data_IF_235883499426
#
_entry.id   IF_235883499426
#
_cell.length_a   1.000
_cell.length_b   1.000
_cell.length_c   1.000
_cell.angle_alpha   90.00
_cell.angle_beta   90.00
_cell.angle_gamma   90.00
#
_symmetry.space_group_name_H-M   'P 1'
#
loop_
_entity.id
_entity.type
_entity.pdbx_description
1 polymer ?
#
# COMPACT_ATOMS: atom_id res chain seq x y z
N UNK A 1 -39.43 12.25 45.49
CA UNK A 1 -38.87 12.30 43.97
C UNK A 1 -39.59 11.75 42.98
N UNK A 2 -40.77 12.55 42.01
CA UNK A 2 -41.77 12.33 41.59
C UNK A 2 -41.28 11.63 39.98
N UNK A 3 -41.96 10.27 39.36
CA UNK A 3 -41.38 9.09 38.64
C UNK A 3 -41.73 9.87 37.25
N UNK A 4 -42.60 11.14 37.37
CA UNK A 4 -42.59 11.83 36.09
C UNK A 4 -42.07 13.15 35.67
N UNK A 5 -40.92 13.23 36.49
CA UNK A 5 -40.07 14.16 36.82
C UNK A 5 -38.55 13.61 36.22
N UNK A 6 -38.44 12.32 36.42
CA UNK A 6 -37.27 11.32 36.11
C UNK A 6 -37.55 11.09 34.29
N UNK A 7 -39.24 10.40 34.38
CA UNK A 7 -39.22 10.21 32.46
C UNK A 7 -39.01 11.92 31.95
N UNK A 8 -39.77 12.59 32.28
CA UNK A 8 -39.31 14.11 31.04
C UNK A 8 -37.47 14.00 31.59
N UNK A 9 -36.85 13.70 32.15
CA UNK A 9 -35.33 14.01 32.20
C UNK A 9 -34.39 12.97 31.51
N UNK A 10 -35.31 11.91 31.45
CA UNK A 10 -34.78 10.50 30.41
C UNK A 10 -34.45 11.14 29.31
N UNK A 11 -35.88 11.50 28.84
CA UNK A 11 -36.06 12.34 27.23
C UNK A 11 -34.87 13.04 26.92
N UNK A 12 -35.37 14.27 27.92
CA UNK A 12 -34.20 15.22 27.47
C UNK A 12 -32.71 14.73 26.64
N UNK A 13 -32.30 14.05 27.95
CA UNK A 13 -31.09 13.41 28.00
C UNK A 13 -30.61 12.37 26.64
N UNK A 14 -32.14 11.92 26.41
CA UNK A 14 -31.92 10.70 25.01
C UNK A 14 -31.77 11.82 23.41
N UNK A 15 -32.19 12.66 23.54
CA UNK A 15 -32.84 13.72 22.68
C UNK A 15 -30.92 14.50 21.94
N UNK A 16 -30.39 14.65 23.16
CA UNK A 16 -29.31 15.37 22.64
C UNK A 16 -27.86 14.43 22.50
N UNK A 17 -28.02 13.20 22.88
CA UNK A 17 -27.43 12.40 21.60
C UNK A 17 -26.90 12.19 20.20
N UNK A 18 -27.88 12.71 19.65
CA UNK A 18 -28.36 12.83 18.12
C UNK A 18 -27.86 13.52 17.34
N UNK A 19 -27.55 14.97 18.47
CA UNK A 19 -27.14 16.14 17.36
C UNK A 19 -25.31 15.94 17.06
N UNK A 20 -24.73 15.20 17.56
CA UNK A 20 -22.90 14.60 17.92
C UNK A 20 -23.07 13.53 16.69
N UNK A 21 -24.08 12.91 16.27
CA UNK A 21 -23.71 11.90 15.40
C UNK A 21 -23.25 12.56 13.81
N UNK A 22 -22.23 12.34 13.64
CA UNK A 22 -21.20 12.54 12.18
C UNK A 22 -21.80 11.56 11.13
N UNK A 23 -22.24 11.87 10.93
CA UNK A 23 -22.99 10.48 9.68
C UNK A 23 -22.01 10.64 8.79
N UNK A 24 -20.78 9.67 8.90
CA UNK A 24 -19.79 9.20 8.38
C UNK A 24 -20.55 9.12 7.32
N UNK A 25 -20.27 10.21 6.31
CA UNK A 25 -20.94 9.51 4.41
C UNK A 25 -19.69 8.66 3.64
N UNK A 26 -19.56 7.48 3.80
CA UNK A 26 -18.44 6.30 3.69
C UNK A 26 -19.37 6.50 2.23
N UNK A 27 -19.66 7.10 1.33
CA UNK A 27 -20.32 7.01 -0.05
C UNK A 27 -19.86 7.38 -1.36
N UNK A 28 -18.78 8.64 -1.00
CA UNK A 28 -18.65 9.22 -2.48
C UNK A 28 -17.18 9.46 -2.69
N UNK A 29 -16.67 7.97 -3.82
CA UNK A 29 -15.55 8.08 -4.46
C UNK A 29 -15.61 9.58 -5.77
N UNK A 30 -14.40 9.83 -5.49
CA UNK A 30 -14.55 10.75 -6.36
C UNK A 30 -12.97 10.04 -7.97
N UNK A 31 -12.88 10.56 -8.52
CA UNK A 31 -11.36 10.29 -9.33
C UNK A 31 -10.41 10.48 -8.28
N UNK A 32 -9.07 10.14 -8.48
CA UNK A 32 -8.60 9.76 -8.25
C UNK A 32 -6.95 11.28 -8.47
N UNK A 33 -6.47 11.49 -7.52
CA UNK A 33 -5.35 12.56 -8.22
C UNK A 33 -4.34 11.95 -8.92
N UNK A 34 -4.41 12.26 -10.29
CA UNK A 34 -3.92 11.96 -11.39
C UNK A 34 -2.44 13.05 -11.86
N UNK A 35 -2.32 14.18 -11.79
CA UNK A 35 -2.09 15.31 -12.13
C UNK A 35 -0.88 15.83 -11.64
N UNK A 36 -0.32 14.37 -10.22
CA UNK A 36 0.73 14.79 -9.80
C UNK A 36 2.14 15.14 -10.69
N UNK A 37 3.06 16.20 -10.68
CA UNK A 37 4.51 15.96 -11.10
C UNK A 37 5.47 15.10 -10.64
N UNK A 38 5.78 14.84 -11.77
CA UNK A 38 7.33 13.72 -11.54
C UNK A 38 8.22 14.40 -11.34
N UNK A 39 9.05 13.70 -10.65
CA UNK A 39 10.26 14.60 -9.77
C UNK A 39 11.32 14.78 -10.68
N UNK A 40 11.80 15.64 -10.37
CA UNK A 40 13.20 15.95 -11.62
C UNK A 40 14.34 15.12 -11.49
N UNK A 41 14.68 14.36 -9.83
CA UNK A 41 15.17 12.91 -10.03
C UNK A 41 14.96 11.82 -9.96
N UNK A 42 15.88 10.92 -10.55
CA UNK A 42 15.20 9.75 -10.70
C UNK A 42 16.00 8.53 -9.44
N UNK A 43 15.49 7.56 -8.79
CA UNK A 43 16.13 6.88 -8.03
C UNK A 43 17.00 5.91 -9.30
N UNK A 44 18.26 4.69 -8.49
CA UNK A 44 19.18 3.98 -9.70
C UNK A 44 17.83 2.97 -9.64
N UNK A 45 18.62 2.79 -11.29
CA UNK A 45 17.83 2.10 -11.89
C UNK A 45 16.12 1.64 -12.32
N UNK A 46 15.67 3.84 -12.16
CA UNK A 46 14.42 3.78 -12.54
C UNK A 46 14.69 5.24 -13.51
N UNK A 47 13.51 5.37 -14.28
CA UNK A 47 13.50 6.94 -14.93
C UNK A 47 12.81 7.71 -13.81
N UNK A 48 12.19 9.23 -14.08
CA UNK A 48 11.95 9.73 -13.04
C UNK A 48 10.22 9.72 -12.89
N UNK A 49 9.63 9.33 -11.88
CA UNK A 49 8.78 9.08 -11.13
C UNK A 49 7.90 9.64 -10.55
N UNK A 50 6.92 9.86 -10.28
CA UNK A 50 6.30 10.63 -8.83
C UNK A 50 6.14 10.56 -7.47
N UNK A 51 7.28 10.96 -6.97
CA UNK A 51 7.95 10.93 -5.75
C UNK A 51 7.10 11.47 -4.50
N UNK A 52 6.42 10.09 -3.44
CA UNK A 52 5.52 10.85 -2.25
C UNK A 52 6.82 11.01 -1.28
N UNK A 53 7.75 10.19 -1.08
CA UNK A 53 8.68 9.92 -0.05
C UNK A 53 10.70 9.87 -0.81
N UNK A 54 11.26 10.40 -0.18
CA UNK A 54 12.44 9.24 -0.74
C UNK A 54 13.01 8.51 0.40
N UNK A 55 12.48 8.56 1.52
CA UNK A 55 13.27 7.62 2.79
C UNK A 55 11.71 7.58 3.79
N UNK A 56 11.19 6.13 3.62
CA UNK A 56 11.52 4.94 2.87
C UNK A 56 10.84 5.27 0.89
N UNK A 57 11.55 4.98 0.08
CA UNK A 57 11.11 5.05 -1.31
C UNK A 57 10.09 4.95 -1.77
N UNK A 58 9.26 5.32 -2.18
CA UNK A 58 7.67 5.78 -2.72
C UNK A 58 7.41 6.55 -3.55
N UNK A 59 7.41 5.56 -4.67
CA UNK A 59 7.42 6.03 -6.37
C UNK A 59 6.33 5.48 -7.46
N UNK A 60 5.89 6.32 -7.64
CA UNK A 60 4.42 6.11 -8.48
C UNK A 60 4.36 6.42 -9.72
N UNK A 61 4.63 5.24 -10.78
CA UNK A 61 3.98 5.37 -12.30
C UNK A 61 3.04 5.87 -12.89
N UNK A 62 3.96 7.40 -13.44
CA UNK A 62 2.61 7.72 -14.68
C UNK A 62 1.94 7.56 -15.03
N UNK A 63 1.34 8.25 -15.51
CA UNK A 63 -0.10 7.67 -16.67
C UNK A 63 0.28 6.93 -17.40
N UNK A 64 1.16 7.70 -18.09
CA UNK A 64 1.79 7.73 -19.47
C UNK A 64 2.24 6.07 -20.07
N UNK A 65 2.54 6.05 -18.39
CA UNK A 65 3.01 4.81 -18.55
C UNK A 65 2.40 3.52 -19.00
N UNK A 66 1.01 3.39 -18.50
CA UNK A 66 -0.09 2.64 -18.65
C UNK A 66 -0.79 2.72 -19.96
N UNK A 67 0.61 2.72 -21.32
CA UNK A 67 0.06 2.62 -22.93
C UNK A 67 0.69 1.00 -23.25
N UNK A 68 1.69 0.26 -22.79
CA UNK A 68 1.70 -1.07 -22.71
C UNK A 68 1.12 -2.34 -22.04
N UNK A 69 1.35 -3.49 -22.28
CA UNK A 69 0.96 -4.54 -21.59
C UNK A 69 1.42 -4.99 -20.56
N UNK A 70 2.92 -5.04 -20.91
CA UNK A 70 3.94 -4.78 -19.45
C UNK A 70 4.56 -3.48 -19.57
N UNK A 71 4.09 -2.83 -18.01
CA UNK A 71 5.20 -1.88 -17.62
C UNK A 71 6.52 -2.40 -17.68
N UNK A 72 7.77 -1.82 -18.09
CA UNK A 72 8.70 -2.11 -18.09
C UNK A 72 9.68 -1.70 -16.47
N UNK A 73 10.96 -2.42 -16.30
CA UNK A 73 11.45 -2.00 -14.94
C UNK A 73 11.49 -0.69 -14.37
N UNK A 74 12.33 -0.06 -15.46
CA UNK A 74 12.54 1.29 -15.42
C UNK A 74 11.50 2.34 -14.96
N UNK A 75 10.03 1.95 -14.88
CA UNK A 75 8.60 2.33 -14.78
C UNK A 75 7.99 2.01 -14.11
N UNK A 76 8.14 1.18 -13.31
CA UNK A 76 7.50 0.20 -12.50
C UNK A 76 7.65 0.93 -11.15
N UNK A 77 6.46 0.87 -10.56
CA UNK A 77 6.31 1.74 -9.12
C UNK A 77 7.09 1.08 -8.05
N UNK A 78 7.37 1.92 -7.04
CA UNK A 78 8.14 1.36 -5.58
C UNK A 78 7.36 2.01 -4.54
N UNK A 79 7.25 0.75 -4.05
CA UNK A 79 6.51 0.68 -2.38
C UNK A 79 7.52 0.20 -1.22
N UNK A 80 8.43 0.84 -0.40
CA UNK A 80 9.39 0.80 0.93
C UNK A 80 8.35 1.19 1.96
N UNK A 81 8.04 0.37 2.81
CA UNK A 81 7.51 0.07 4.30
C UNK A 81 8.48 0.85 5.47
N UNK A 82 9.82 0.50 4.89
CA UNK A 82 11.41 0.79 6.10
C UNK A 82 12.30 1.39 5.23
N UNK A 83 13.14 2.26 6.26
CA UNK A 83 13.64 3.04 5.21
C UNK A 83 15.28 2.68 5.06
N UNK A 84 15.36 1.47 5.91
CA UNK A 84 16.43 0.72 5.68
C UNK A 84 16.60 -0.76 5.16
N UNK A 85 16.51 -0.02 3.44
CA UNK A 85 17.03 -1.03 2.27
C UNK A 85 18.26 -1.63 2.21
N UNK A 86 18.48 -2.79 1.72
CA UNK A 86 19.48 -3.34 1.56
C UNK A 86 19.72 -2.87 0.09
N UNK A 87 20.87 -2.54 -0.21
CA UNK A 87 21.42 -1.26 -1.35
C UNK A 87 22.91 -2.33 -1.87
N UNK A 88 23.04 -3.67 -1.11
CA UNK A 88 23.90 -5.24 -1.48
C UNK A 88 23.65 -6.20 -1.03
N UNK A 89 23.28 -7.09 -2.05
CA UNK A 89 23.20 -8.85 -1.20
C UNK A 89 24.36 -9.73 -1.87
N UNK A 90 24.97 -10.37 -0.95
CA UNK A 90 25.80 -11.12 -1.94
C UNK A 90 25.24 -12.49 -2.22
N UNK A 91 24.75 -12.83 -3.58
CA UNK A 91 24.29 -14.05 -3.76
C UNK A 91 24.70 -15.23 -3.46
N UNK A 92 26.00 -15.48 -3.20
CA UNK A 92 26.43 -16.39 -2.80
C UNK A 92 26.34 -17.19 -1.49
N UNK A 93 25.69 -16.23 -0.65
CA UNK A 93 25.65 -16.37 0.89
C UNK A 93 24.43 -16.49 1.32
N UNK A 94 23.53 -15.51 -0.01
CA UNK A 94 21.59 -15.23 0.51
C UNK A 94 21.43 -16.92 0.64
N UNK A 95 20.59 -17.20 1.53
CA UNK A 95 19.61 -17.90 2.16
C UNK A 95 18.00 -17.26 2.19
N UNK A 96 17.29 -17.90 1.59
CA UNK A 96 15.71 -17.79 2.29
C UNK A 96 15.41 -19.32 2.68
N UNK A 97 15.21 -18.76 4.05
CA UNK A 97 14.55 -19.92 5.23
C UNK A 97 13.51 -19.95 5.15
N UNK A 98 12.57 -21.34 5.33
CA UNK A 98 11.39 -22.23 5.36
C UNK A 98 10.81 -22.39 6.78
N UNK A 99 10.16 -22.17 7.19
CA UNK A 99 9.88 -22.70 8.69
C UNK A 99 8.50 -22.34 9.33
N UNK A 100 8.11 -22.69 10.08
CA UNK A 100 6.44 -22.24 11.10
C UNK A 100 5.94 -23.86 10.95
N UNK A 101 4.69 -23.98 10.31
CA UNK A 101 4.18 -24.57 10.96
C UNK A 101 4.12 -26.32 9.56
N UNK A 102 5.49 -26.93 9.55
CA UNK A 102 5.83 -27.23 8.22
C UNK A 102 6.80 -28.80 8.60
N UNK A 103 6.35 -29.62 8.17
CA UNK A 103 7.51 -30.66 8.28
C UNK A 103 8.78 -31.14 8.85
N UNK A 104 9.27 -30.47 7.77
CA UNK A 104 10.85 -30.21 7.88
C UNK A 104 10.77 -28.63 7.65
N UNK A 105 11.38 -28.01 8.28
CA UNK A 105 12.53 -26.60 7.95
C UNK A 105 13.13 -26.53 7.17
N UNK A 106 13.85 -25.91 5.84
CA UNK A 106 14.78 -26.01 4.65
C UNK A 106 15.23 -24.26 4.74
N UNK A 107 16.16 -24.25 4.24
CA UNK A 107 17.40 -23.44 4.18
C UNK A 107 17.55 -23.20 2.56
N UNK A 108 17.22 -22.58 1.62
CA UNK A 108 17.21 -22.47 -0.02
C UNK A 108 18.41 -21.58 -0.20
N UNK A 109 19.66 -21.88 -1.19
CA UNK A 109 20.47 -21.17 -1.45
C UNK A 109 19.50 -20.53 -2.88
N UNK A 110 20.18 -19.05 -3.73
CA UNK A 110 20.00 -18.83 -4.83
C UNK A 110 20.37 -19.65 -5.52
N UNK A 111 21.45 -20.49 -5.65
CA UNK A 111 21.55 -22.07 -6.52
C UNK A 111 20.77 -22.42 -6.64
N UNK A 112 20.13 -23.17 -5.24
CA UNK A 112 19.38 -24.01 -5.71
C UNK A 112 17.95 -23.83 -5.84
N UNK A 113 17.80 -22.77 -5.86
CA UNK A 113 16.12 -22.14 -5.94
C UNK A 113 16.15 -21.49 -7.59
N UNK A 114 17.50 -21.82 -8.37
CA UNK A 114 17.71 -21.96 -10.41
C UNK A 114 17.78 -23.04 -10.60
N UNK A 115 18.35 -24.09 -9.89
CA UNK A 115 18.52 -25.56 -10.55
C UNK A 115 17.62 -26.49 -9.89
N UNK A 116 17.48 -26.73 -8.48
CA UNK A 116 16.60 -27.88 -8.26
C UNK A 116 14.80 -27.93 -8.06
N UNK A 117 14.80 -26.57 -8.69
CA UNK A 117 13.02 -26.34 -8.92
C UNK A 117 12.51 -25.74 -10.27
N UNK A 118 11.33 -26.14 -10.78
CA UNK A 118 11.18 -26.20 -11.97
C UNK A 118 11.05 -24.65 -12.15
N UNK A 119 11.14 -23.60 -13.40
CA UNK A 119 11.12 -22.20 -13.41
C UNK A 119 9.66 -22.17 -13.94
N UNK A 120 8.58 -21.36 -13.65
CA UNK A 120 7.46 -20.70 -13.84
C UNK A 120 7.51 -19.79 -14.24
N UNK A 121 6.93 -19.18 -15.26
CA UNK A 121 6.70 -17.61 -15.73
C UNK A 121 5.45 -17.27 -15.80
N UNK A 122 5.33 -16.18 -15.04
CA UNK A 122 3.49 -15.62 -14.99
C UNK A 122 3.71 -14.07 -15.16
N UNK A 123 2.83 -13.56 -15.92
CA UNK A 123 2.31 -12.59 -15.95
C UNK A 123 1.43 -11.88 -15.04
N UNK A 124 1.72 -11.25 -14.27
CA UNK A 124 0.66 -10.68 -12.51
C UNK A 124 0.91 -9.04 -12.68
N UNK A 125 -0.54 -8.59 -12.51
CA UNK A 125 -0.34 -7.09 -11.79
C UNK A 125 0.20 -7.45 -10.52
N UNK A 126 0.37 -6.42 -9.95
CA UNK A 126 1.18 -6.08 -8.70
C UNK A 126 0.32 -4.37 -8.60
N UNK A 127 -0.53 -5.08 -7.66
CA UNK A 127 -1.24 -3.50 -6.96
C UNK A 127 -1.04 -3.37 -5.62
N UNK A 128 -0.70 -1.82 -5.11
CA UNK A 128 -0.68 -1.49 -3.64
C UNK A 128 -1.79 -1.45 -3.17
N UNK A 129 -2.08 -2.28 -2.28
CA UNK A 129 -3.30 -2.11 -1.40
C UNK A 129 -3.66 -0.34 -0.85
N UNK A 130 -3.13 0.64 -0.97
CA UNK A 130 -3.28 2.04 -1.15
C UNK A 130 -3.76 2.94 -2.88
N UNK A 131 -3.34 1.87 -3.98
CA UNK A 131 -3.70 2.76 -4.90
C UNK A 131 -4.86 3.19 -5.21
N UNK A 132 -4.80 4.29 -5.81
CA UNK A 132 -6.39 5.12 -5.61
C UNK A 132 -6.79 6.00 -4.67
N UNK A 133 -5.92 6.02 -3.24
CA UNK A 133 -5.95 6.38 -2.20
C UNK A 133 -7.06 7.62 -1.90
N UNK A 134 -6.56 8.92 -2.91
CA UNK A 134 -7.02 9.66 -2.84
C UNK A 134 -8.02 9.93 -4.10
N UNK A 135 -9.02 8.80 -3.65
CA UNK A 135 -10.23 8.74 -4.42
C UNK A 135 -11.88 8.54 -3.47
N UNK A 136 -11.28 8.55 -1.94
CA UNK A 136 -11.82 8.69 -0.99
C UNK A 136 -12.05 9.31 -0.55
N UNK A 137 -13.36 9.96 0.09
CA UNK A 137 -13.87 11.20 0.88
C UNK A 137 -14.37 11.16 1.96
N UNK A 138 -13.97 11.00 3.36
CA UNK A 138 -12.48 11.43 3.14
C UNK A 138 -11.00 10.92 2.73
N UNK A 139 -10.22 11.53 2.50
CA UNK A 139 -8.82 10.80 2.14
C UNK A 139 -8.75 10.06 3.40
N UNK A 140 -8.34 8.81 3.07
CA UNK A 140 -7.90 7.99 4.18
C UNK A 140 -6.40 8.29 4.54
N UNK A 141 -6.11 8.34 5.55
CA UNK A 141 -4.55 8.31 6.12
C UNK A 141 -3.69 7.26 5.78
N UNK A 142 -2.24 8.15 5.38
CA UNK A 142 -1.08 6.81 4.47
C UNK A 142 -0.56 7.54 3.79
N UNK A 143 0.61 7.36 3.13
CA UNK A 143 0.96 7.31 1.70
C UNK A 143 0.99 6.34 0.72
#
# INVERSE_FOLDING_TARGET
>A
MERREFFKKAIVTAGSVAVGSTVLKAEETGQPIDNREVAMVAFPEKRPLIMYSDRPPLLESPREVFTSRLTLNDQFFVRWHMPNIPTHINPDTYSIKIDGLVEKELNISLHDLKTKFEQVELEAVLQCGGNSRSAFSPVAGGI
#
